data_IF_814785891182
#
_entry.id   IF_814785891182
#
_cell.length_a   1.000
_cell.length_b   1.000
_cell.length_c   1.000
_cell.angle_alpha   90.00
_cell.angle_beta   90.00
_cell.angle_gamma   90.00
#
_symmetry.space_group_name_H-M   'P 1'
#
loop_
_entity.id
_entity.type
_entity.pdbx_description
1 polymer ?
#
# COMPACT_ATOMS: atom_id res chain seq x y z
N UNK A 1 25.83 -77.98 44.96
CA UNK A 1 27.18 -78.15 44.27
C UNK A 1 27.16 -76.77 43.15
N UNK A 2 28.15 -75.81 43.48
CA UNK A 2 28.99 -75.47 43.00
C UNK A 2 29.36 -75.04 41.65
N UNK A 3 29.68 -74.16 40.42
CA UNK A 3 30.57 -73.48 40.89
C UNK A 3 30.36 -72.20 40.31
N UNK A 4 31.15 -70.70 40.31
CA UNK A 4 31.73 -69.79 39.67
C UNK A 4 32.67 -70.08 38.12
N UNK A 5 32.50 -69.79 37.52
CA UNK A 5 33.53 -68.45 36.76
C UNK A 5 32.96 -67.60 36.18
N UNK A 6 33.56 -66.33 35.62
CA UNK A 6 33.42 -65.32 34.85
C UNK A 6 34.91 -65.40 34.42
N UNK A 7 34.27 -64.80 32.89
CA UNK A 7 35.53 -64.18 32.33
C UNK A 7 34.27 -63.15 30.76
N UNK A 8 34.88 -61.82 30.84
CA UNK A 8 34.61 -61.33 29.92
C UNK A 8 34.81 -61.91 28.28
N UNK A 9 34.41 -60.98 27.33
CA UNK A 9 34.87 -60.39 26.74
C UNK A 9 33.61 -59.96 25.33
N UNK A 10 33.93 -58.70 24.80
CA UNK A 10 33.49 -58.16 24.28
C UNK A 10 32.26 -57.67 22.99
N UNK A 11 30.83 -56.97 24.04
CA UNK A 11 29.85 -56.90 23.04
C UNK A 11 30.62 -55.43 21.81
N UNK A 12 30.93 -55.96 20.64
CA UNK A 12 30.96 -55.12 19.64
C UNK A 12 29.27 -54.72 19.14
N UNK A 13 29.36 -53.31 19.72
CA UNK A 13 28.77 -52.35 19.51
C UNK A 13 28.89 -51.86 18.20
N UNK A 14 28.43 -52.18 16.88
CA UNK A 14 28.62 -51.63 15.71
C UNK A 14 28.10 -49.92 16.12
N UNK A 15 29.38 -49.13 16.52
CA UNK A 15 28.62 -47.89 16.85
C UNK A 15 28.82 -47.04 15.03
N UNK A 16 27.59 -46.64 14.92
CA UNK A 16 27.23 -46.07 13.41
C UNK A 16 27.85 -44.97 13.72
N UNK A 17 29.20 -44.67 12.46
CA UNK A 17 29.93 -43.42 13.18
C UNK A 17 28.99 -41.92 12.64
N UNK A 18 28.26 -41.48 13.40
CA UNK A 18 27.52 -40.33 13.45
C UNK A 18 28.98 -39.73 13.20
N UNK A 19 28.91 -39.72 11.09
CA UNK A 19 29.41 -38.38 10.67
C UNK A 19 29.23 -36.96 11.13
N UNK A 20 30.33 -36.35 12.02
CA UNK A 20 30.41 -34.98 12.44
C UNK A 20 29.52 -34.09 11.84
N UNK A 21 28.12 -34.03 12.43
CA UNK A 21 27.35 -33.07 11.81
C UNK A 21 28.49 -31.72 12.22
N UNK A 22 28.57 -30.96 11.21
CA UNK A 22 29.32 -29.69 11.04
C UNK A 22 28.45 -28.30 11.94
N UNK A 23 28.83 -28.32 13.33
CA UNK A 23 27.76 -27.23 14.55
C UNK A 23 27.71 -26.22 13.80
N UNK A 24 26.39 -26.14 13.92
CA UNK A 24 25.83 -24.71 13.53
C UNK A 24 26.76 -23.38 13.67
N UNK A 25 27.03 -22.31 12.66
CA UNK A 25 28.15 -22.08 12.71
C UNK A 25 27.58 -20.36 13.56
N UNK A 26 28.06 -19.71 14.42
CA UNK A 26 27.36 -18.89 15.32
C UNK A 26 27.65 -17.78 14.34
N UNK A 27 28.47 -17.42 13.55
CA UNK A 27 29.04 -16.12 12.29
C UNK A 27 27.86 -16.24 11.23
N UNK A 28 27.51 -17.52 10.70
CA UNK A 28 26.70 -17.59 10.45
C UNK A 28 25.17 -17.55 10.14
N UNK A 29 25.04 -18.23 11.49
CA UNK A 29 23.34 -17.77 11.99
C UNK A 29 23.09 -16.28 12.12
N UNK A 30 23.76 -15.77 12.63
CA UNK A 30 24.30 -13.93 12.84
C UNK A 30 23.80 -13.40 11.55
N UNK A 31 24.80 -13.67 10.52
CA UNK A 31 25.12 -13.29 9.60
C UNK A 31 23.55 -13.48 8.72
N UNK A 32 22.96 -14.85 8.66
CA UNK A 32 21.61 -14.70 7.79
C UNK A 32 20.39 -14.28 8.41
N UNK A 33 20.53 -13.93 9.55
CA UNK A 33 19.84 -13.56 10.55
C UNK A 33 19.31 -11.68 10.56
N UNK A 34 20.79 -11.25 10.34
CA UNK A 34 21.07 -9.46 10.09
C UNK A 34 20.71 -9.92 8.61
N UNK A 35 20.82 -10.54 7.67
CA UNK A 35 20.36 -10.23 6.32
C UNK A 35 19.01 -10.34 5.86
N UNK A 36 18.56 -11.67 6.61
CA UNK A 36 16.95 -12.10 6.02
C UNK A 36 15.94 -11.32 7.22
N UNK A 37 16.06 -11.09 8.61
CA UNK A 37 15.02 -10.47 9.79
C UNK A 37 14.30 -12.24 10.08
N UNK A 38 14.14 -12.76 9.62
CA UNK A 38 13.76 -14.55 10.16
C UNK A 38 13.85 -14.61 11.15
N UNK A 39 13.10 -15.46 12.12
CA UNK A 39 13.35 -15.88 13.25
C UNK A 39 14.72 -16.51 13.26
N UNK A 40 15.52 -16.76 14.53
CA UNK A 40 16.49 -17.56 14.92
C UNK A 40 16.05 -19.05 15.16
N UNK A 41 15.27 -19.76 15.04
CA UNK A 41 14.88 -20.96 14.68
C UNK A 41 14.55 -21.36 13.27
N UNK A 42 14.14 -20.30 11.91
CA UNK A 42 14.16 -20.56 10.89
C UNK A 42 15.42 -20.55 10.39
N UNK A 43 16.54 -19.05 10.72
CA UNK A 43 17.63 -19.10 10.36
C UNK A 43 18.26 -20.76 10.74
N UNK A 44 18.29 -20.79 11.71
CA UNK A 44 19.38 -22.15 12.11
C UNK A 44 18.69 -23.62 11.57
N UNK A 45 17.18 -23.44 11.45
CA UNK A 45 16.96 -24.93 10.56
C UNK A 45 17.19 -24.71 9.00
N UNK A 46 17.43 -23.56 8.32
CA UNK A 46 18.06 -23.36 7.12
C UNK A 46 19.30 -23.99 7.06
N UNK A 47 20.27 -23.68 7.66
CA UNK A 47 21.68 -23.53 7.69
C UNK A 47 21.76 -25.04 8.10
N UNK A 48 20.97 -25.59 8.92
CA UNK A 48 21.20 -27.11 9.41
C UNK A 48 20.92 -28.07 7.97
N UNK A 49 19.87 -27.46 7.40
CA UNK A 49 19.64 -28.04 5.72
C UNK A 49 20.50 -27.90 4.72
N UNK A 50 21.15 -26.91 4.77
CA UNK A 50 22.40 -26.34 3.80
C UNK A 50 23.62 -26.38 4.19
N UNK A 51 24.30 -27.31 5.34
CA UNK A 51 25.57 -27.68 5.60
C UNK A 51 26.25 -26.06 6.07
N UNK A 52 25.30 -25.05 6.77
CA UNK A 52 25.78 -23.61 6.97
C UNK A 52 26.46 -23.09 5.78
N UNK A 53 25.62 -23.46 4.14
CA UNK A 53 25.50 -22.39 3.15
C UNK A 53 24.88 -20.92 3.38
N UNK A 54 25.56 -19.90 3.37
CA UNK A 54 24.27 -18.75 3.89
C UNK A 54 23.39 -18.79 2.51
N UNK A 55 23.78 -18.78 1.58
CA UNK A 55 23.68 -18.45 0.35
C UNK A 55 21.84 -19.50 0.04
N UNK A 56 22.48 -20.67 0.23
CA UNK A 56 21.32 -21.93 0.03
C UNK A 56 20.59 -21.81 0.87
N UNK A 57 21.08 -21.01 2.36
CA UNK A 57 19.85 -21.49 3.59
C UNK A 57 18.91 -19.92 3.17
N UNK A 58 19.28 -18.81 2.78
CA UNK A 58 18.48 -17.73 2.35
C UNK A 58 17.81 -17.81 1.62
N UNK A 59 17.95 -18.32 0.16
CA UNK A 59 17.35 -18.57 -0.85
C UNK A 59 16.13 -19.84 -0.35
N UNK A 60 16.52 -21.18 0.65
CA UNK A 60 15.31 -21.85 1.51
C UNK A 60 14.58 -21.12 2.22
N UNK A 61 15.21 -19.93 3.18
CA UNK A 61 14.07 -19.49 3.89
C UNK A 61 13.06 -18.67 2.80
N UNK A 62 13.72 -17.55 2.62
CA UNK A 62 12.68 -17.10 1.15
C UNK A 62 11.42 -18.23 0.49
N UNK A 63 11.71 -18.91 -0.38
CA UNK A 63 11.16 -20.12 -0.71
C UNK A 63 10.03 -20.35 0.45
N UNK A 64 10.27 -20.66 1.46
CA UNK A 64 10.04 -21.31 2.91
C UNK A 64 8.81 -20.30 3.20
N UNK A 65 9.45 -18.84 3.69
CA UNK A 65 8.02 -18.00 3.28
C UNK A 65 7.35 -17.49 3.01
N UNK A 66 7.51 -17.75 1.72
CA UNK A 66 6.27 -17.57 0.46
C UNK A 66 5.37 -18.74 0.67
N UNK A 67 5.97 -19.93 0.81
CA UNK A 67 4.82 -20.98 1.07
C UNK A 67 4.05 -20.81 2.19
N UNK A 68 4.74 -20.54 3.32
CA UNK A 68 4.15 -20.03 4.56
C UNK A 68 3.36 -18.74 4.71
N UNK A 69 3.67 -17.96 3.75
CA UNK A 69 2.79 -16.50 3.55
C UNK A 69 1.23 -17.01 2.58
N UNK A 70 1.21 -17.40 1.59
CA UNK A 70 0.41 -18.62 1.04
C UNK A 70 -0.62 -19.33 1.97
N UNK A 71 0.03 -20.21 2.89
CA UNK A 71 -0.88 -21.07 3.62
C UNK A 71 -1.40 -20.15 4.56
N UNK A 72 -0.85 -18.92 5.31
CA UNK A 72 -1.91 -18.28 6.04
C UNK A 72 -2.66 -17.21 5.56
N UNK A 73 -2.31 -16.59 4.19
CA UNK A 73 -3.48 -15.92 3.44
C UNK A 73 -4.36 -16.82 3.10
N UNK A 74 -4.69 -17.68 2.94
CA UNK A 74 -5.37 -18.89 2.81
C UNK A 74 -6.48 -19.24 4.03
N UNK A 75 -5.91 -19.96 4.93
CA UNK A 75 -6.44 -19.72 6.68
C UNK A 75 -6.97 -18.05 7.23
N UNK A 76 -6.42 -17.39 6.77
CA UNK A 76 -7.20 -15.92 7.04
C UNK A 76 -7.75 -15.23 6.42
N UNK A 77 -7.88 -15.88 4.88
CA UNK A 77 -8.83 -14.81 4.07
C UNK A 77 -10.37 -14.94 4.48
N UNK A 78 -10.93 -15.12 5.31
CA UNK A 78 -12.52 -14.77 5.40
C UNK A 78 -12.60 -14.17 6.90
N UNK A 79 -11.28 -13.47 7.59
CA UNK A 79 -11.12 -12.54 8.35
C UNK A 79 -11.59 -11.40 7.85
N UNK A 80 -12.50 -10.63 8.38
CA UNK A 80 -13.00 -9.25 8.10
C UNK A 80 -11.38 -8.28 8.28
N UNK A 81 -11.57 -7.53 7.12
CA UNK A 81 -10.57 -6.45 7.24
C UNK A 81 -10.97 -4.70 7.19
N UNK A 82 -11.86 -4.31 8.05
CA UNK A 82 -11.98 -3.15 7.80
C UNK A 82 -11.05 -2.08 8.22
N UNK A 83 -9.74 -2.19 8.89
CA UNK A 83 -9.11 -1.29 9.47
C UNK A 83 -8.09 -1.07 7.91
N UNK A 84 -6.91 -0.46 7.83
CA UNK A 84 -5.84 -0.39 7.23
C UNK A 84 -5.18 1.48 6.78
N UNK A 85 -4.99 1.45 5.77
CA UNK A 85 -4.35 3.08 5.06
C UNK A 85 -4.59 3.40 3.85
N UNK A 86 -5.30 4.55 3.57
CA UNK A 86 -5.00 5.22 2.20
C UNK A 86 -3.27 5.13 1.74
N UNK A 87 -2.93 5.09 0.90
CA UNK A 87 -1.51 5.38 0.08
C UNK A 87 -1.68 6.20 -0.69
N UNK A 88 -1.36 7.96 -0.22
CA UNK A 88 -1.53 8.74 -1.91
C UNK A 88 0.29 8.92 -2.51
N UNK A 89 0.61 9.12 -3.28
CA UNK A 89 1.64 9.22 -4.19
C UNK A 89 1.37 9.89 -5.16
N UNK A 90 1.88 11.62 -5.45
CA UNK A 90 2.15 12.25 -6.70
C UNK A 90 3.51 12.57 -6.85
N UNK A 91 3.93 12.21 -8.27
CA UNK A 91 4.86 12.59 -8.64
C UNK A 91 5.18 13.24 -10.33
N UNK A 92 5.28 14.52 -9.75
CA UNK A 92 5.09 15.33 -11.43
C UNK A 92 3.86 15.13 -11.54
N UNK A 93 3.69 14.92 -12.91
CA UNK A 93 2.17 14.89 -13.88
C UNK A 93 1.76 13.77 -13.23
N UNK A 94 1.96 12.51 -12.61
CA UNK A 94 1.42 11.11 -12.29
C UNK A 94 0.96 11.32 -11.16
N UNK A 95 0.29 10.55 -10.77
CA UNK A 95 -0.68 10.46 -9.03
C UNK A 95 -1.13 8.86 -9.19
N UNK A 96 -1.26 8.26 -8.01
CA UNK A 96 -1.20 6.63 -7.25
C UNK A 96 -1.84 7.09 -5.98
N UNK A 97 -2.98 6.12 -5.76
CA UNK A 97 -3.85 6.21 -4.48
C UNK A 97 -4.57 4.78 -4.25
N UNK A 98 -3.87 4.36 -3.44
CA UNK A 98 -4.55 3.29 -3.08
C UNK A 98 -5.15 3.20 -1.62
N UNK A 99 -5.92 1.54 -1.35
CA UNK A 99 -6.35 1.62 -0.22
C UNK A 99 -5.95 0.01 0.11
N UNK A 100 -5.30 -0.13 1.09
CA UNK A 100 -4.89 -1.27 1.50
C UNK A 100 -5.19 -1.68 3.11
N UNK A 101 -6.02 -2.65 3.40
CA UNK A 101 -6.81 -3.27 4.36
C UNK A 101 -6.20 -3.97 5.52
N UNK A 102 -5.91 -4.23 6.39
CA UNK A 102 -6.43 -5.45 7.54
C UNK A 102 -7.06 -5.32 8.58
N UNK A 103 -6.62 -6.49 10.02
CA UNK A 103 -8.01 -6.97 10.49
C UNK A 103 -7.55 -5.75 11.56
N UNK A 104 -6.33 -5.27 12.13
CA UNK A 104 -6.36 -4.51 13.12
C UNK A 104 -5.73 -3.05 12.85
N UNK A 105 -5.89 -1.85 13.46
CA UNK A 105 -5.06 -0.57 14.00
C UNK A 105 -3.44 -0.77 13.87
N UNK A 106 -3.44 -1.69 14.72
CA UNK A 106 -2.04 -2.20 15.19
C UNK A 106 -1.00 -2.77 13.87
N UNK A 107 -1.35 -3.67 13.37
CA UNK A 107 -0.66 -3.96 11.97
C UNK A 107 -0.82 -2.33 10.75
N UNK A 108 -1.65 -1.58 10.86
CA UNK A 108 -1.76 -0.25 10.07
C UNK A 108 -0.96 0.45 10.36
N UNK A 109 -0.46 0.32 11.43
CA UNK A 109 0.32 1.20 12.01
C UNK A 109 2.17 0.47 12.02
N UNK A 110 1.71 -0.15 11.63
CA UNK A 110 3.54 -1.07 11.66
C UNK A 110 4.14 -0.74 10.22
N UNK A 111 5.26 -0.01 10.26
CA UNK A 111 6.26 0.39 9.70
C UNK A 111 6.24 -0.77 8.30
N UNK A 112 6.32 -1.93 8.41
CA UNK A 112 6.92 -3.48 7.05
C UNK A 112 4.65 -2.95 6.01
N UNK A 113 3.92 -2.82 7.09
CA UNK A 113 2.59 -2.59 6.49
C UNK A 113 2.77 -1.17 5.46
N UNK A 114 3.23 -0.23 6.31
CA UNK A 114 3.45 1.49 5.82
C UNK A 114 4.55 1.36 4.43
N UNK A 115 5.34 0.41 4.18
CA UNK A 115 6.62 0.11 3.27
C UNK A 115 5.71 -0.46 2.10
N UNK A 116 4.83 -1.31 2.96
CA UNK A 116 4.34 -2.19 1.67
C UNK A 116 3.11 -1.50 0.90
N UNK A 117 2.37 -0.51 1.73
CA UNK A 117 1.16 0.27 0.70
C UNK A 117 2.93 1.54 0.20
N UNK A 118 3.44 1.62 0.23
CA UNK A 118 4.19 2.78 -0.49
C UNK A 118 4.81 1.60 -1.88
N UNK A 119 5.08 0.56 -1.36
CA UNK A 119 5.48 -0.51 -2.17
C UNK A 119 4.19 -0.44 -3.72
N UNK A 120 3.31 -0.82 -2.72
CA UNK A 120 1.84 -0.64 -3.96
C UNK A 120 2.09 0.40 -4.50
N UNK A 121 2.11 1.12 -3.98
CA UNK A 121 1.73 3.10 -4.63
C UNK A 121 2.57 2.86 -5.73
N UNK A 122 3.80 2.93 -5.49
CA UNK A 122 4.89 2.90 -6.78
C UNK A 122 4.73 1.87 -7.77
N UNK A 123 4.14 0.58 -7.48
CA UNK A 123 3.57 -0.58 -8.57
C UNK A 123 2.11 0.30 -9.47
N UNK A 124 1.66 1.47 -9.20
CA UNK A 124 0.37 1.44 -9.32
C UNK A 124 0.89 2.72 -10.14
N UNK A 125 1.49 3.23 -9.75
CA UNK A 125 1.68 4.89 -10.37
C UNK A 125 3.00 4.54 -11.49
N UNK A 126 3.57 2.96 -11.22
CA UNK A 126 4.49 2.92 -12.56
C UNK A 126 3.35 2.33 -13.99
N UNK A 127 2.17 2.04 -13.65
CA UNK A 127 1.54 1.76 -14.88
C UNK A 127 1.43 3.15 -15.45
N UNK A 128 1.39 4.12 -14.96
CA UNK A 128 1.17 5.04 -15.73
C UNK A 128 2.17 5.79 -17.11
N UNK A 129 3.85 5.16 -16.71
CA UNK A 129 4.32 4.96 -17.91
C UNK A 129 4.40 4.21 -18.95
N UNK A 130 3.45 3.65 -18.53
CA UNK A 130 3.02 2.07 -19.94
C UNK A 130 1.91 2.47 -20.77
N UNK A 131 1.52 4.08 -20.62
CA UNK A 131 0.06 4.53 -21.34
C UNK A 131 0.86 5.69 -21.94
N UNK A 132 0.30 5.83 -23.17
CA UNK A 132 0.37 7.14 -23.98
C UNK A 132 -0.96 7.26 -23.73
N UNK A 133 -1.58 8.70 -23.83
CA UNK A 133 -2.56 9.23 -23.68
C UNK A 133 -2.50 10.79 -24.61
N UNK A 134 -3.41 10.88 -25.45
CA UNK A 134 -3.78 12.61 -25.93
C UNK A 134 -4.93 13.16 -25.01
N UNK A 135 -5.01 14.15 -24.22
CA UNK A 135 -5.73 14.85 -23.55
C UNK A 135 -4.90 15.08 -22.08
N UNK A 136 -6.14 16.19 -21.93
CA UNK A 136 -5.90 17.00 -20.35
C UNK A 136 -5.60 15.88 -19.00
N UNK A 137 -6.48 14.85 -18.71
CA UNK A 137 -6.82 14.31 -17.86
C UNK A 137 -6.98 12.45 -18.27
N UNK A 138 -6.11 11.78 -17.60
CA UNK A 138 -6.01 10.31 -17.60
C UNK A 138 -6.00 9.62 -16.70
N UNK A 139 -7.05 8.64 -16.46
CA UNK A 139 -7.07 7.84 -15.30
C UNK A 139 -7.52 6.15 -15.23
N UNK A 140 -7.03 5.74 -14.58
CA UNK A 140 -7.47 4.51 -14.57
C UNK A 140 -7.43 3.43 -13.10
N UNK A 141 -8.44 3.13 -12.66
CA UNK A 141 -8.54 2.08 -11.35
C UNK A 141 -8.69 0.69 -11.44
N UNK A 142 -8.36 0.22 -10.78
CA UNK A 142 -7.97 -1.39 -10.34
C UNK A 142 -8.62 -1.87 -9.20
N UNK A 143 -9.21 -3.03 -9.52
CA UNK A 143 -10.31 -3.29 -8.39
C UNK A 143 -8.96 -4.62 -7.35
N UNK A 144 -9.54 -4.91 -6.60
CA UNK A 144 -8.68 -6.20 -5.71
C UNK A 144 -8.38 -7.06 -6.78
N UNK A 145 -8.65 -7.63 -7.93
CA UNK A 145 -8.23 -8.83 -8.63
C UNK A 145 -6.99 -8.35 -9.49
N UNK A 146 -7.59 -7.33 -10.33
CA UNK A 146 -6.82 -6.38 -11.26
C UNK A 146 -5.07 -6.09 -10.35
N UNK A 147 -5.37 -6.02 -8.60
CA UNK A 147 -4.34 -5.22 -8.36
C UNK A 147 -3.28 -6.71 -8.15
N UNK A 148 -3.78 -7.86 -7.51
CA UNK A 148 -3.59 -8.82 -7.24
C UNK A 148 -2.14 -9.65 -8.24
N UNK A 149 -2.96 -9.49 -9.65
CA UNK A 149 -2.15 -9.86 -10.31
C UNK A 149 -0.83 -9.29 -11.25
N UNK A 150 -0.50 -7.85 -10.74
CA UNK A 150 0.42 -6.61 -11.55
C UNK A 150 1.95 -7.15 -10.54
N UNK A 151 2.54 -7.39 -11.81
CA UNK A 151 3.82 -7.61 -11.41
C UNK A 151 4.75 -6.68 -10.96
N UNK A 152 5.50 -7.44 -9.96
CA UNK A 152 6.68 -6.35 -9.08
C UNK A 152 7.85 -6.22 -10.33
N UNK A 153 8.46 -5.19 -10.24
CA UNK A 153 9.85 -5.60 -10.75
C UNK A 153 10.99 -6.14 -9.81
N UNK A 154 10.79 -6.64 -9.03
CA UNK A 154 11.45 -7.43 -7.83
C UNK A 154 10.97 -9.05 -8.10
N UNK A 155 10.25 -9.70 -8.84
CA UNK A 155 9.60 -10.42 -9.14
C UNK A 155 8.66 -10.78 -8.52
N UNK A 156 7.76 -12.25 -8.97
CA UNK A 156 6.27 -12.38 -8.39
C UNK A 156 5.43 -11.14 -8.99
N UNK A 157 4.03 -11.71 -8.42
CA UNK A 157 2.77 -10.76 -8.29
C UNK A 157 2.42 -10.20 -6.83
N UNK A 158 1.86 -8.60 -7.00
CA UNK A 158 1.77 -8.45 -5.82
C UNK A 158 0.70 -9.21 -4.97
N UNK A 159 0.27 -10.16 -5.30
CA UNK A 159 -0.50 -11.30 -4.07
C UNK A 159 1.06 -12.07 -3.86
N UNK A 160 1.52 -12.44 -4.21
CA UNK A 160 2.57 -13.03 -3.59
C UNK A 160 3.44 -12.38 -2.77
N UNK A 161 3.89 -11.09 -2.77
CA UNK A 161 3.90 -10.04 -1.97
C UNK A 161 3.09 -9.83 -0.87
N UNK A 162 1.84 -9.86 -1.05
CA UNK A 162 0.66 -9.57 -0.21
C UNK A 162 0.49 -10.56 0.66
N UNK A 163 1.14 -11.76 0.14
CA UNK A 163 1.23 -13.48 1.51
C UNK A 163 2.41 -13.41 2.04
N UNK A 164 3.28 -12.74 1.31
CA UNK A 164 4.40 -12.31 2.64
C UNK A 164 4.39 -11.24 3.74
N UNK A 165 3.63 -10.50 3.21
CA UNK A 165 3.09 -9.82 4.08
C UNK A 165 2.24 -10.19 5.59
N UNK A 166 1.28 -10.57 4.89
CA UNK A 166 0.02 -12.13 5.72
C UNK A 166 1.38 -13.38 6.08
N UNK A 167 2.31 -13.55 5.76
CA UNK A 167 2.75 -14.29 6.42
C UNK A 167 3.80 -13.87 7.54
N UNK A 168 4.24 -12.90 7.68
CA UNK A 168 5.13 -11.43 8.28
C UNK A 168 4.30 -11.18 9.77
N UNK A 169 3.44 -10.66 9.59
CA UNK A 169 2.36 -9.40 10.13
C UNK A 169 1.19 -10.80 10.85
N UNK A 170 1.02 -11.78 10.40
CA UNK A 170 -0.18 -13.28 10.86
C UNK A 170 -1.27 -12.86 11.17
N UNK A 171 -1.60 -11.92 10.61
CA UNK A 171 -2.99 -11.07 10.15
C UNK A 171 -3.53 -11.40 8.57
N UNK A 172 -4.84 -11.45 8.33
CA UNK A 172 -5.26 -11.09 6.71
C UNK A 172 -5.04 -9.58 6.65
N UNK A 173 -5.06 -9.34 5.27
CA UNK A 173 -4.71 -8.30 4.76
C UNK A 173 -5.37 -8.38 3.49
N UNK A 174 -5.69 -7.41 2.88
CA UNK A 174 -5.79 -7.00 1.32
C UNK A 174 -5.53 -5.82 0.83
N UNK A 175 -5.52 -5.83 -0.65
CA UNK A 175 -5.06 -4.95 -1.56
C UNK A 175 -6.12 -4.59 -2.12
N UNK A 176 -7.17 -3.22 -2.02
CA UNK A 176 -8.47 -3.51 -1.57
C UNK A 176 -8.74 -2.70 -3.27
N UNK A 177 -8.26 -1.84 -3.65
CA UNK A 177 -8.29 -0.85 -4.25
C UNK A 177 -7.73 -0.06 -4.83
N UNK A 178 -7.51 0.44 -6.21
CA UNK A 178 -6.48 1.80 -6.38
C UNK A 178 -7.04 2.70 -7.88
N UNK A 179 -6.33 3.85 -7.57
CA UNK A 179 -6.45 4.58 -9.06
C UNK A 179 -5.67 4.95 -9.31
N UNK A 180 -4.35 5.31 -10.47
CA UNK A 180 -3.68 6.32 -10.91
C UNK A 180 -3.83 7.19 -11.98
N UNK A 181 -3.00 8.18 -11.99
CA UNK A 181 -4.00 9.45 -12.75
C UNK A 181 -2.51 9.83 -13.10
N UNK A 182 -2.70 10.18 -15.07
CA UNK A 182 -1.49 10.73 -15.43
C UNK A 182 -2.56 12.06 -16.30
N UNK A 183 -1.57 13.32 -15.81
CA UNK A 183 -2.52 14.60 -16.44
C UNK A 183 -1.40 15.47 -17.28
N UNK A 184 -1.81 15.95 -18.21
CA UNK A 184 -0.47 16.97 -19.40
C UNK A 184 -1.24 18.28 -19.39
N UNK A 185 -0.43 18.80 -20.26
CA UNK A 185 -0.62 20.32 -20.63
C UNK A 185 -0.50 21.09 -19.55
N UNK A 186 -1.65 21.61 -18.91
CA UNK A 186 -1.73 22.75 -17.81
C UNK A 186 -2.07 22.33 -16.49
N UNK A 187 -2.21 20.78 -16.95
CA UNK A 187 -3.17 19.96 -15.20
C UNK A 187 -2.44 19.68 -14.44
N UNK A 188 -2.06 20.01 -13.06
CA UNK A 188 -1.13 19.61 -11.86
C UNK A 188 -2.08 18.66 -11.01
N UNK A 189 -1.09 17.89 -10.35
CA UNK A 189 -1.88 16.86 -9.26
C UNK A 189 -1.34 17.47 -8.01
N UNK A 190 -2.13 17.44 -7.07
CA UNK A 190 -2.15 17.76 -5.43
C UNK A 190 -2.34 16.54 -4.90
N UNK A 191 -1.75 16.05 -3.46
CA UNK A 191 -2.56 14.68 -3.05
C UNK A 191 -1.70 15.15 -1.27
N UNK A 192 -3.01 14.75 -0.40
CA UNK A 192 -2.81 14.99 0.70
C UNK A 192 -3.52 13.25 1.30
N UNK A 193 -3.02 12.65 2.53
CA UNK A 193 -3.48 11.93 3.04
C UNK A 193 -4.13 12.31 4.97
N UNK A 194 -4.08 12.07 5.71
CA UNK A 194 -4.90 12.33 6.56
C UNK A 194 -5.50 11.18 7.85
N UNK A 195 -4.22 11.12 8.96
CA UNK A 195 -4.23 12.05 9.52
C UNK A 195 -2.42 12.10 8.70
N UNK A 196 -1.90 13.26 8.42
CA UNK A 196 -0.66 13.39 8.09
C UNK A 196 0.60 12.87 8.43
N UNK A 197 1.48 12.33 8.30
CA UNK A 197 2.91 11.97 8.64
C UNK A 197 3.32 13.57 9.26
N UNK A 198 4.10 13.52 10.34
CA UNK A 198 4.22 14.46 11.03
C UNK A 198 5.77 14.65 10.43
N UNK A 199 6.07 15.75 9.66
CA UNK A 199 7.60 15.99 8.86
C UNK A 199 8.17 15.97 7.76
N UNK A 200 6.80 16.49 6.71
CA UNK A 200 7.73 16.28 5.28
C UNK A 200 7.42 17.82 4.96
N UNK A 201 8.96 18.40 4.86
CA UNK A 201 9.06 19.57 3.86
C UNK A 201 8.57 19.66 2.58
N UNK A 202 7.99 17.99 2.17
CA UNK A 202 7.61 18.15 0.74
C UNK A 202 6.99 16.55 0.57
N UNK A 203 5.65 16.72 -0.34
CA UNK A 203 4.95 15.78 -0.57
C UNK A 203 5.49 14.64 -1.81
N UNK A 204 6.56 15.30 -2.73
CA UNK A 204 6.22 15.11 -3.68
C UNK A 204 7.74 13.46 -3.93
N UNK A 205 6.92 13.00 -4.58
CA UNK A 205 7.89 11.17 -4.74
C UNK A 205 7.56 10.56 -3.56
N UNK A 206 7.34 11.04 -2.18
CA UNK A 206 6.88 10.24 -1.23
C UNK A 206 5.59 10.08 -1.05
N UNK A 207 5.16 8.51 -0.84
CA UNK A 207 4.14 7.87 -0.16
C UNK A 207 3.63 8.79 0.94
N UNK A 208 2.17 9.54 0.92
CA UNK A 208 1.89 9.97 2.07
C UNK A 208 0.68 8.58 2.67
N UNK A 209 0.47 8.63 3.73
CA UNK A 209 -0.60 7.77 4.01
C UNK A 209 -1.19 8.04 5.28
N UNK A 210 -2.72 7.62 5.21
CA UNK A 210 -3.50 8.13 6.12
C UNK A 210 -4.76 6.86 6.43
N UNK A 211 -5.85 7.06 7.03
CA UNK A 211 -7.08 6.72 7.15
C UNK A 211 -7.89 7.20 5.88
N UNK A 212 -7.83 8.57 5.31
CA UNK A 212 -7.93 8.93 4.22
C UNK A 212 -7.45 9.49 3.67
N UNK A 213 -7.58 9.55 2.13
CA UNK A 213 -6.74 10.69 1.39
C UNK A 213 -7.93 11.11 -0.01
N UNK A 214 -6.97 11.94 -0.41
CA UNK A 214 -7.31 13.04 -1.69
C UNK A 214 -6.63 13.10 -2.64
N UNK A 215 -6.79 13.16 -3.64
CA UNK A 215 -5.68 13.53 -5.05
C UNK A 215 -7.00 14.58 -6.13
N UNK A 216 -6.55 15.95 -6.30
CA UNK A 216 -6.99 16.89 -7.01
C UNK A 216 -6.06 16.98 -8.24
N UNK A 217 -6.71 16.76 -9.42
CA UNK A 217 -6.17 17.31 -10.74
C UNK A 217 -6.85 19.07 -11.01
N UNK A 218 -6.31 19.74 -11.02
CA UNK A 218 -6.51 21.23 -11.12
C UNK A 218 -5.80 22.12 -12.05
N UNK A 219 -5.68 23.18 -12.47
CA UNK A 219 -5.65 24.24 -13.52
C UNK A 219 -5.15 25.25 -13.11
N UNK A 220 -3.86 26.02 -12.81
CA UNK A 220 -3.41 27.48 -11.98
C UNK A 220 -2.92 28.28 -12.89
N UNK A 221 -3.60 29.43 -12.77
CA UNK A 221 -2.92 30.77 -13.92
C UNK A 221 -2.16 31.19 -13.18
N UNK A 222 -2.04 31.11 -12.10
CA UNK A 222 -0.65 31.79 -11.26
C UNK A 222 0.01 30.33 -11.30
N UNK A 223 1.57 31.06 -10.88
CA UNK A 223 3.00 30.10 -10.88
C UNK A 223 3.11 29.73 -9.41
N UNK A 224 1.81 29.73 -8.87
CA UNK A 224 2.03 29.53 -7.17
C UNK A 224 1.85 27.55 -6.88
N UNK A 225 2.97 27.65 -6.82
CA UNK A 225 4.02 26.48 -5.48
C UNK A 225 3.95 26.42 -4.10
N UNK A 226 2.24 26.94 -4.29
CA UNK A 226 1.76 27.12 -2.98
C UNK A 226 0.56 26.24 -2.13
N UNK A 227 1.69 25.12 -1.37
CA UNK A 227 1.63 23.68 -1.12
C UNK A 227 0.93 24.30 -0.16
N UNK A 228 0.42 25.10 0.42
CA UNK A 228 -0.96 25.16 1.43
C UNK A 228 -1.95 25.81 0.78
N UNK A 229 -2.56 25.80 -0.15
CA UNK A 229 -3.67 25.82 -0.75
C UNK A 229 -4.25 24.67 -1.24
N UNK A 230 -3.33 24.04 -2.22
CA UNK A 230 -3.20 22.74 -2.63
C UNK A 230 -3.78 21.49 -1.85
N UNK A 231 -2.92 21.85 -0.89
CA UNK A 231 -3.39 20.95 0.89
C UNK A 231 -4.32 21.46 1.62
N UNK A 232 -4.50 22.85 1.79
CA UNK A 232 -6.45 23.04 2.16
C UNK A 232 -7.06 22.43 1.05
N UNK A 233 -7.44 22.53 -0.12
CA UNK A 233 -8.22 21.72 -0.89
C UNK A 233 -8.36 20.53 -0.93
N UNK A 234 -7.41 19.73 -0.38
CA UNK A 234 -7.00 18.18 -0.48
C UNK A 234 -8.06 18.30 0.66
N UNK A 235 -8.00 19.08 2.27
CA UNK A 235 -7.91 18.62 3.71
C UNK A 235 -9.55 19.31 3.64
N UNK A 236 -9.93 20.11 2.34
CA UNK A 236 -11.57 20.17 2.37
C UNK A 236 -11.93 19.28 1.93
N UNK A 237 -11.64 18.51 1.11
CA UNK A 237 -12.03 17.42 0.19
C UNK A 237 -11.97 16.01 1.35
N UNK A 238 -10.81 15.43 1.78
CA UNK A 238 -11.01 14.86 2.83
C UNK A 238 -12.24 15.00 4.12
N UNK A 239 -12.12 16.46 4.53
CA UNK A 239 -13.02 16.52 5.63
C UNK A 239 -14.64 16.61 5.14
N UNK A 240 -14.90 17.38 4.18
CA UNK A 240 -16.10 17.95 4.40
C UNK A 240 -16.77 16.88 2.90
N UNK A 241 -15.89 15.90 2.59
CA UNK A 241 -16.25 14.58 1.53
C UNK A 241 -17.83 15.57 0.49
N UNK A 242 -17.50 16.11 -0.16
CA UNK A 242 -18.05 16.66 -1.61
C UNK A 242 -17.98 15.66 -2.47
N UNK A 243 -19.54 15.56 -3.35
CA UNK A 243 -19.76 14.77 -4.19
C UNK A 243 -19.68 14.98 -5.81
N UNK A 244 -19.41 16.27 -5.65
CA UNK A 244 -19.11 17.08 -7.34
C UNK A 244 -18.18 18.39 -6.67
N UNK A 245 -17.64 18.65 -7.68
CA UNK A 245 -16.78 20.11 -8.07
C UNK A 245 -18.46 20.96 -7.86
N UNK A 246 -18.97 21.31 -9.04
CA UNK A 246 -20.28 22.29 -9.03
C UNK A 246 -19.88 23.28 -10.38
N UNK A 247 -20.86 23.72 -10.77
CA UNK A 247 -20.75 24.50 -11.79
C UNK A 247 -21.71 25.87 -11.51
N UNK A 248 -21.27 27.14 -11.23
CA UNK A 248 -22.10 28.59 -11.02
C UNK A 248 -23.04 28.85 -12.04
N UNK A 249 -24.35 28.35 -11.46
CA UNK A 249 -25.47 29.22 -12.55
C UNK A 249 -25.87 27.52 -12.23
N UNK A 250 -25.58 26.73 -12.63
CA UNK A 250 -26.53 25.05 -12.67
C UNK A 250 -26.86 24.40 -11.27
N UNK A 251 -25.40 24.54 -10.67
CA UNK A 251 -25.48 23.97 -9.16
C UNK A 251 -25.89 25.15 -8.43
N UNK A 252 -26.74 25.24 -7.55
CA UNK A 252 -27.34 26.29 -6.41
C UNK A 252 -26.89 25.83 -5.33
N UNK A 253 -26.69 26.53 -4.04
CA UNK A 253 -26.12 25.78 -2.92
C UNK A 253 -27.10 25.51 -2.09
N UNK A 254 -26.92 24.45 -1.66
CA UNK A 254 -27.72 23.90 -0.32
C UNK A 254 -28.37 24.81 0.25
N UNK A 255 -29.91 24.68 0.72
CA UNK A 255 -30.73 25.33 1.72
C UNK A 255 -30.32 25.45 3.03
N UNK A 256 -29.27 24.06 3.31
CA UNK A 256 -28.76 23.85 5.07
C UNK A 256 -27.29 23.93 4.48
N UNK A 257 -26.70 24.78 4.93
CA UNK A 257 -25.23 24.56 4.58
C UNK A 257 -24.51 23.08 5.28
N UNK A 258 -24.90 22.67 6.35
CA UNK A 258 -24.98 21.32 6.69
C UNK A 258 -24.39 20.26 5.56
N UNK A 259 -25.26 20.27 4.93
CA UNK A 259 -26.22 19.18 3.94
C UNK A 259 -25.29 19.78 2.53
N UNK A 260 -24.65 20.51 2.64
CA UNK A 260 -23.59 21.31 1.13
C UNK A 260 -22.74 20.17 0.46
N UNK A 261 -23.18 19.42 -0.75
CA UNK A 261 -22.75 18.33 -1.25
C UNK A 261 -21.89 18.43 -2.60
N UNK A 262 -21.70 20.31 -3.24
CA UNK A 262 -20.82 20.73 -4.02
C UNK A 262 -19.84 21.49 -3.14
N UNK A 263 -18.44 21.05 -3.83
CA UNK A 263 -17.59 21.94 -3.19
C UNK A 263 -17.54 23.49 -3.61
N UNK A 264 -17.50 23.96 -4.60
CA UNK A 264 -17.70 25.35 -4.82
C UNK A 264 -18.21 26.08 -3.77
N UNK A 265 -19.35 25.57 -2.91
CA UNK A 265 -20.33 26.13 -2.08
C UNK A 265 -20.18 25.65 -0.98
N UNK A 266 -19.67 24.77 -0.74
CA UNK A 266 -19.15 24.41 1.08
C UNK A 266 -18.72 25.76 1.87
N UNK A 267 -18.26 25.81 2.94
CA UNK A 267 -17.53 26.77 3.36
C UNK A 267 -16.28 26.00 3.72
N UNK A 268 -15.46 26.65 3.63
CA UNK A 268 -13.70 26.29 3.69
C UNK A 268 -13.19 26.31 5.02
N UNK A 269 -12.56 24.71 4.87
CA UNK A 269 -12.32 24.94 6.71
C UNK A 269 -11.08 25.45 7.05
N UNK A 270 -10.41 26.12 6.24
CA UNK A 270 -9.13 26.73 6.92
C UNK A 270 -9.61 28.52 7.50
N UNK A 271 -10.54 28.45 6.50
CA UNK A 271 -11.33 29.91 6.53
C UNK A 271 -13.17 30.18 6.09
N UNK A 272 -13.60 30.12 7.43
CA UNK A 272 -14.76 29.90 7.04
C UNK A 272 -15.76 31.24 6.57
N UNK A 273 -15.08 32.30 6.78
CA UNK A 273 -15.75 33.48 6.18
C UNK A 273 -15.71 32.97 4.36
N UNK A 274 -15.38 32.84 3.80
CA UNK A 274 -15.42 32.02 2.53
C UNK A 274 -15.86 30.32 2.26
N UNK A 275 -16.21 30.53 0.87
CA UNK A 275 -16.85 29.56 0.36
C UNK A 275 -15.18 28.97 -0.50
N UNK A 276 -15.47 27.63 -0.56
CA UNK A 276 -14.42 26.75 -1.45
C UNK A 276 -14.13 28.22 -2.75
N UNK A 277 -15.58 27.91 -3.27
CA UNK A 277 -15.35 28.62 -5.10
C UNK A 277 -14.62 30.08 -4.86
N UNK A 278 -14.76 30.71 -3.83
CA UNK A 278 -14.62 32.02 -3.47
C UNK A 278 -12.99 32.04 -3.55
N UNK A 279 -12.35 31.33 -2.52
CA UNK A 279 -11.06 30.71 -2.61
C UNK A 279 -10.54 30.41 -4.10
N UNK A 280 -10.81 29.51 -4.97
CA UNK A 280 -10.27 28.95 -6.53
C UNK A 280 -10.43 30.51 -6.92
N UNK A 281 -11.54 30.84 -6.67
CA UNK A 281 -10.98 32.27 -7.97
C UNK A 281 -10.43 32.83 -7.37
N UNK A 282 -10.29 33.53 -6.25
CA UNK A 282 -8.88 34.07 -5.55
C UNK A 282 -7.65 33.64 -6.20
N UNK A 283 -7.48 32.42 -6.10
CA UNK A 283 -6.26 31.95 -6.22
C UNK A 283 -5.98 31.50 -7.91
N UNK A 284 -6.91 31.80 -9.01
CA UNK A 284 -7.27 31.05 -9.79
C UNK A 284 -7.02 29.78 -10.60
N UNK A 285 -7.32 29.10 -9.36
CA UNK A 285 -7.46 27.68 -9.39
C UNK A 285 -8.57 27.19 -9.76
N UNK A 286 -8.75 26.23 -11.21
CA UNK A 286 -9.61 25.54 -11.61
C UNK A 286 -9.63 24.01 -11.17
N UNK A 287 -10.73 23.30 -10.06
CA UNK A 287 -10.29 22.21 -10.05
C UNK A 287 -11.23 21.11 -11.06
N UNK A 288 -10.44 20.47 -11.82
CA UNK A 288 -10.98 19.75 -13.28
C UNK A 288 -11.47 17.97 -12.85
N UNK A 289 -11.09 18.10 -11.45
CA UNK A 289 -11.10 16.34 -10.95
C UNK A 289 -10.60 16.30 -9.70
N UNK A 290 -11.27 15.53 -8.63
CA UNK A 290 -10.25 14.76 -7.48
C UNK A 290 -11.46 13.51 -7.42
N UNK A 291 -10.78 12.95 -6.13
CA UNK A 291 -10.78 11.43 -5.62
C UNK A 291 -10.58 11.77 -4.35
N UNK A 292 -11.84 10.73 -3.46
CA UNK A 292 -11.97 10.75 -1.85
C UNK A 292 -11.35 9.42 -1.87
N UNK A 293 -10.54 8.74 -0.71
CA UNK A 293 -10.65 7.37 -0.32
C UNK A 293 -10.85 7.69 1.11
N UNK A 294 -12.05 6.81 1.69
CA UNK A 294 -11.73 6.43 3.12
C UNK A 294 -11.51 4.95 3.47
N UNK A 295 -10.07 4.89 4.02
CA UNK A 295 -10.08 3.12 4.51
C UNK A 295 -11.62 2.70 5.50
N UNK A 296 -11.49 1.49 4.68
CA UNK A 296 -12.84 0.13 5.23
C UNK A 296 -14.20 1.06 4.64
N UNK A 297 -14.57 2.36 3.66
CA UNK A 297 -15.85 2.96 3.24
C UNK A 297 -16.40 1.67 2.55
N UNK A 298 -17.67 1.17 2.38
CA UNK A 298 -18.45 0.47 2.19
C UNK A 298 -18.46 0.77 0.30
N UNK A 299 -18.99 1.91 -0.06
CA UNK A 299 -19.25 2.86 -1.28
C UNK A 299 -17.91 2.83 -2.23
N UNK A 300 -18.28 1.76 -3.31
CA UNK A 300 -17.47 1.71 -4.16
C UNK A 300 -17.55 1.76 -5.66
N UNK A 301 -18.64 3.31 -5.54
CA UNK A 301 -19.27 3.83 -7.15
C UNK A 301 -18.24 4.52 -7.38
N UNK A 302 -17.74 4.90 -7.53
CA UNK A 302 -16.98 5.89 -8.36
C UNK A 302 -15.33 5.03 -8.84
N UNK A 303 -14.97 4.00 -8.64
CA UNK A 303 -14.03 3.06 -9.13
C UNK A 303 -14.75 2.36 -9.91
N UNK A 304 -15.83 2.02 -9.61
CA UNK A 304 -16.94 0.88 -10.58
C UNK A 304 -17.64 1.70 -11.76
N UNK A 305 -17.63 2.90 -11.99
CA UNK A 305 -17.60 3.62 -12.82
C UNK A 305 -16.17 3.80 -13.81
N UNK A 306 -15.63 4.45 -13.20
CA UNK A 306 -13.95 4.49 -13.58
C UNK A 306 -13.90 3.19 -14.83
N UNK A 307 -14.10 2.13 -13.94
CA UNK A 307 -13.56 0.65 -14.64
C UNK A 307 -14.67 0.60 -15.94
N UNK A 308 -15.70 0.77 -15.56
CA UNK A 308 -17.08 1.19 -16.73
C UNK A 308 -16.50 1.29 -18.16
N UNK A 309 -16.12 2.85 -17.40
CA UNK A 309 -15.99 3.64 -18.79
C UNK A 309 -14.65 3.41 -19.43
N UNK A 310 -13.95 2.69 -18.87
CA UNK A 310 -12.69 2.02 -19.41
C UNK A 310 -12.95 1.43 -20.16
N UNK A 311 -13.55 -0.33 -19.95
CA UNK A 311 -13.75 -0.92 -20.91
C UNK A 311 -14.83 -0.78 -21.59
N UNK A 312 -15.50 0.38 -21.46
CA UNK A 312 -16.53 1.16 -22.77
C UNK A 312 -14.98 1.72 -24.05
N UNK A 313 -14.26 2.01 -23.28
CA UNK A 313 -13.37 3.14 -24.31
C UNK A 313 -12.16 1.78 -25.08
N UNK A 314 -12.34 0.14 -24.76
CA UNK A 314 -11.74 -0.81 -25.29
C UNK A 314 -12.39 -1.51 -26.23
N UNK A 315 -13.49 -1.45 -26.38
CA UNK A 315 -14.34 -1.95 -27.27
C UNK A 315 -14.69 -1.03 -28.82
#
# INVERSE_FOLDING_TARGET
>A
MLLQKALAHAFHTTRQLCSAGAGLEKSALSTLRKKTGYTFANCKKALALHNNDVTQAEKWLHEQAQSLGWSKATKLSDRVTTQGLVGILVSGNRGAMVELNCETDFVARNDTFKRFVDHVSRIVLHYTDLTEFDGDLWKLGFDADALKNLETPQGGSLADHLALLIGAMGENASIRRALCFKVNNDLRLAGYAHPAPTNVSTTQNITQVGKYGAIVAFRSQQDVDDHEIQKGICQQIVGMKPLKVGEYGKDLPAENKDDETCLIHQEYLLDADKTVGEVLKENAIEIVDYHRFECGEQTQRDIKEIIRAQQQNSN
#
